data_IF_526154435641
#
_entry.id   IF_526154435641
#
_cell.length_a   1.000
_cell.length_b   1.000
_cell.length_c   1.000
_cell.angle_alpha   90.00
_cell.angle_beta   90.00
_cell.angle_gamma   90.00
#
_symmetry.space_group_name_H-M   'P 1'
#
loop_
_entity.id
_entity.type
_entity.pdbx_description
1 polymer ?
#
# COMPACT_ATOMS: atom_id res chain seq x y z
N UNK A 1 -2.02 13.13 -6.30
CA UNK A 1 -2.48 12.35 -4.93
C UNK A 1 -3.92 12.24 -4.42
N UNK A 2 -4.60 12.79 -5.41
CA UNK A 2 -5.71 12.92 -5.36
C UNK A 2 -7.07 11.82 -5.98
N UNK A 3 -5.81 10.90 -7.00
CA UNK A 3 -6.76 10.12 -7.39
C UNK A 3 -6.21 8.27 -6.68
N UNK A 4 -5.32 8.25 -5.32
CA UNK A 4 -4.65 7.72 -4.81
C UNK A 4 -5.40 6.91 -3.95
N UNK A 5 -5.61 5.42 -4.05
CA UNK A 5 -6.44 5.15 -3.64
C UNK A 5 -5.45 3.53 -2.98
N UNK A 6 -5.53 3.53 -2.07
CA UNK A 6 -4.50 2.34 -1.74
C UNK A 6 -5.08 1.13 -1.76
N UNK A 7 -6.30 1.02 -1.79
CA UNK A 7 -6.93 0.21 -2.31
C UNK A 7 -8.55 0.17 -2.83
N UNK A 8 -9.52 -0.77 -3.15
CA UNK A 8 -10.91 -0.42 -3.43
C UNK A 8 -11.36 -1.19 -1.85
N UNK A 9 -12.28 -0.65 -1.44
CA UNK A 9 -13.27 -0.60 -0.05
C UNK A 9 -13.55 -1.93 -0.20
N UNK A 10 -14.38 -2.40 -1.43
CA UNK A 10 -15.21 -3.56 -1.17
C UNK A 10 -14.27 -4.88 -1.49
N UNK A 11 -13.14 -4.76 -1.80
CA UNK A 11 -12.18 -5.59 -1.66
C UNK A 11 -11.29 -6.02 -0.66
N UNK A 12 -10.76 -5.12 -0.40
CA UNK A 12 -10.12 -5.04 0.75
C UNK A 12 -10.76 -5.01 2.29
N UNK A 13 -11.95 -4.71 2.03
CA UNK A 13 -12.98 -4.88 3.12
C UNK A 13 -13.72 -6.20 3.48
N UNK A 14 -13.91 -6.59 2.18
CA UNK A 14 -15.04 -7.89 2.28
C UNK A 14 -14.18 -8.95 1.82
N UNK A 15 -13.25 -8.87 0.93
CA UNK A 15 -12.19 -10.32 0.55
C UNK A 15 -11.53 -10.66 1.56
N UNK A 16 -10.25 -8.89 1.24
CA UNK A 16 -9.10 -9.55 1.63
C UNK A 16 -8.70 -9.79 3.30
N UNK A 17 -9.38 -8.63 4.32
CA UNK A 17 -9.66 -8.77 5.53
C UNK A 17 -10.03 -10.45 6.20
N UNK A 18 -11.14 -10.96 5.35
CA UNK A 18 -11.33 -12.29 5.59
C UNK A 18 -10.33 -13.59 5.00
N UNK A 19 -9.52 -13.20 3.89
CA UNK A 19 -8.37 -14.00 3.33
C UNK A 19 -7.33 -13.81 4.21
N UNK A 20 -7.15 -12.92 4.55
CA UNK A 20 -6.12 -12.83 5.78
C UNK A 20 -6.41 -12.98 7.16
N UNK A 21 -7.60 -13.39 7.49
CA UNK A 21 -7.70 -13.78 8.78
C UNK A 21 -7.90 -12.52 9.35
N UNK A 22 -7.80 -11.63 9.31
CA UNK A 22 -7.80 -10.05 10.24
C UNK A 22 -9.29 -10.01 10.91
N UNK A 23 -10.08 -10.57 9.68
CA UNK A 23 -11.53 -10.10 10.20
C UNK A 23 -12.47 -11.50 9.22
N UNK A 24 -13.78 -11.11 9.98
CA UNK A 24 -14.85 -12.24 9.30
C UNK A 24 -16.07 -11.37 9.19
N UNK A 25 -16.23 -11.68 7.21
CA UNK A 25 -17.80 -10.78 6.82
C UNK A 25 -18.75 -11.60 7.59
N UNK A 26 -19.85 -10.91 8.28
CA UNK A 26 -21.09 -11.21 8.33
C UNK A 26 -22.19 -11.52 7.44
N UNK A 27 -22.28 -12.36 6.93
CA UNK A 27 -23.31 -12.27 5.83
C UNK A 27 -22.90 -11.89 4.24
N UNK A 28 -23.39 -13.07 3.58
CA UNK A 28 -23.63 -13.15 2.59
C UNK A 28 -22.95 -14.43 1.91
N UNK A 29 -23.56 -14.87 0.38
CA UNK A 29 -22.73 -16.35 -0.05
C UNK A 29 -21.60 -15.52 -0.17
N UNK A 30 -20.29 -15.32 0.03
CA UNK A 30 -18.75 -14.37 -0.93
C UNK A 30 -18.15 -15.07 0.48
N UNK A 31 -18.46 -15.68 1.51
CA UNK A 31 -17.08 -16.50 2.81
C UNK A 31 -16.01 -16.87 2.29
N UNK A 32 -15.98 -17.66 0.41
CA UNK A 32 -14.88 -18.61 0.16
C UNK A 32 -14.84 -18.10 -1.54
N UNK A 33 -15.46 -17.06 -1.90
CA UNK A 33 -15.10 -16.45 -2.98
C UNK A 33 -14.22 -15.43 -3.24
N UNK A 34 -13.11 -15.57 -3.11
CA UNK A 34 -12.46 -14.21 -4.04
C UNK A 34 -13.11 -13.55 -4.91
N UNK A 35 -13.72 -12.58 -4.76
CA UNK A 35 -13.72 -11.07 -6.12
C UNK A 35 -13.03 -10.72 -6.55
N UNK A 36 -11.51 -10.58 -7.03
CA UNK A 36 -10.94 -10.22 -7.90
C UNK A 36 -11.22 -8.93 -8.61
N UNK A 37 -11.02 -8.08 -8.10
CA UNK A 37 -11.50 -6.87 -9.01
C UNK A 37 -11.02 -7.03 -10.44
N UNK A 38 -11.90 -6.79 -10.77
CA UNK A 38 -11.35 -6.49 -12.76
C UNK A 38 -11.04 -5.61 -13.53
N UNK A 39 -9.74 -6.22 -14.04
CA UNK A 39 -9.10 -5.52 -14.23
C UNK A 39 -9.07 -4.54 -15.72
N UNK A 40 -10.00 -5.20 -16.34
CA UNK A 40 -10.96 -4.65 -17.71
C UNK A 40 -11.86 -3.61 -16.67
N UNK A 41 -12.27 -3.43 -15.71
CA UNK A 41 -13.49 -1.88 -15.30
C UNK A 41 -12.23 -0.88 -15.26
N UNK A 42 -11.40 -0.88 -15.12
CA UNK A 42 -10.83 0.46 -14.73
C UNK A 42 -9.34 0.34 -14.48
N UNK A 43 -8.41 -0.73 -15.32
CA UNK A 43 -7.35 -1.22 -14.49
C UNK A 43 -6.42 -0.68 -13.24
N UNK A 44 -5.96 -1.79 -12.40
CA UNK A 44 -5.43 -1.20 -11.60
C UNK A 44 -5.26 -0.55 -10.31
N UNK A 45 -4.40 -0.50 -10.04
CA UNK A 45 -4.25 0.68 -8.59
C UNK A 45 -3.15 1.57 -8.98
N UNK A 46 -2.43 0.95 -9.66
CA UNK A 46 -1.31 1.78 -10.30
C UNK A 46 -1.90 2.46 -11.57
N UNK A 47 -2.59 2.76 -12.13
CA UNK A 47 -3.50 3.13 -13.55
C UNK A 47 -2.77 4.50 -13.04
N UNK A 48 -3.65 5.55 -12.10
CA UNK A 48 -3.59 6.89 -12.02
C UNK A 48 -2.60 7.48 -11.88
N UNK A 49 -1.43 6.59 -10.79
CA UNK A 49 -0.07 6.69 -10.83
C UNK A 49 0.28 6.96 -11.65
N UNK A 50 0.29 6.14 -12.42
CA UNK A 50 1.28 5.70 -13.78
C UNK A 50 0.72 6.69 -14.80
N UNK A 51 -0.49 6.99 -15.07
CA UNK A 51 -0.30 8.49 -16.35
C UNK A 51 -0.58 9.66 -15.43
N UNK A 52 -0.14 9.62 -14.56
CA UNK A 52 0.47 11.53 -13.63
C UNK A 52 2.10 10.79 -14.16
N UNK A 53 2.35 10.38 -13.95
CA UNK A 53 4.03 9.79 -13.97
C UNK A 53 3.93 10.03 -15.12
N UNK A 54 3.46 9.47 -16.66
CA UNK A 54 3.98 9.70 -17.62
C UNK A 54 3.48 11.06 -17.94
N UNK A 55 2.23 11.95 -17.74
CA UNK A 55 2.57 13.29 -17.57
C UNK A 55 3.53 14.11 -17.29
N UNK A 56 4.11 13.59 -16.50
CA UNK A 56 5.38 14.62 -15.64
C UNK A 56 6.28 14.69 -16.75
N UNK A 57 6.80 13.21 -17.16
CA UNK A 57 7.72 13.15 -18.11
C UNK A 57 7.85 13.33 -19.45
N UNK A 58 6.47 13.24 -19.89
CA UNK A 58 5.89 14.20 -21.02
C UNK A 58 5.90 16.04 -21.05
N UNK A 59 5.61 16.35 -19.48
CA UNK A 59 5.61 18.03 -19.55
C UNK A 59 7.30 18.09 -19.37
N UNK A 60 8.57 17.24 -19.48
CA UNK A 60 9.51 17.63 -18.52
C UNK A 60 10.40 17.34 -19.66
N UNK A 61 9.95 16.78 -21.09
CA UNK A 61 10.49 16.74 -22.15
C UNK A 61 10.06 17.82 -23.13
N UNK A 62 9.38 18.43 -22.85
CA UNK A 62 8.78 19.80 -23.87
C UNK A 62 9.80 21.19 -23.18
N UNK A 63 10.29 21.11 -21.71
CA UNK A 63 10.85 21.81 -21.06
C UNK A 63 12.63 21.97 -21.71
N UNK A 64 13.19 22.81 -21.31
CA UNK A 64 14.98 23.04 -21.49
C UNK A 64 15.19 22.15 -20.54
N UNK A 65 16.94 21.62 -20.96
CA UNK A 65 17.72 20.90 -20.00
C UNK A 65 17.21 21.27 -18.23
N UNK A 66 17.89 22.35 -18.37
CA UNK A 66 17.78 23.00 -17.17
C UNK A 66 16.13 23.50 -16.24
N UNK A 67 15.39 23.59 -16.48
CA UNK A 67 14.32 23.56 -15.93
C UNK A 67 13.36 22.50 -16.29
N UNK A 68 13.41 21.52 -17.13
CA UNK A 68 12.83 19.57 -16.54
C UNK A 68 13.89 19.42 -15.34
N UNK A 69 14.94 19.87 -15.11
CA UNK A 69 15.85 19.12 -13.70
C UNK A 69 15.50 19.46 -12.57
N UNK A 70 14.41 20.23 -12.29
CA UNK A 70 14.29 21.12 -11.17
C UNK A 70 13.29 20.24 -10.73
N UNK A 71 12.27 19.44 -11.65
CA UNK A 71 11.18 18.21 -11.36
C UNK A 71 11.64 17.05 -11.04
N UNK A 72 13.37 16.39 -11.11
CA UNK A 72 13.64 15.44 -10.78
C UNK A 72 12.62 14.88 -9.15
N UNK A 73 13.14 15.86 -8.79
CA UNK A 73 12.51 15.08 -7.20
C UNK A 73 10.80 14.71 -6.81
N UNK A 74 10.15 15.56 -7.92
CA UNK A 74 8.77 15.38 -7.79
C UNK A 74 8.56 14.14 -8.63
N UNK A 75 9.10 13.81 -9.76
CA UNK A 75 9.33 12.71 -10.59
C UNK A 75 9.26 11.34 -9.88
N UNK A 76 10.95 11.68 -9.37
CA UNK A 76 11.29 10.30 -8.21
C UNK A 76 10.08 9.76 -6.90
N UNK A 77 9.89 10.63 -6.52
CA UNK A 77 8.25 10.47 -5.40
C UNK A 77 7.13 10.22 -6.37
N UNK A 78 7.04 10.80 -7.66
CA UNK A 78 5.99 9.99 -8.50
C UNK A 78 5.85 8.50 -8.86
N UNK A 79 7.32 8.20 -9.07
CA UNK A 79 7.85 7.07 -9.41
C UNK A 79 7.62 6.24 -8.28
N UNK A 80 8.08 6.52 -7.05
CA UNK A 80 8.15 5.13 -6.47
C UNK A 80 6.56 5.08 -5.66
N UNK A 81 5.91 6.06 -5.95
CA UNK A 81 4.02 6.13 -5.49
C UNK A 81 3.79 4.87 -6.81
N UNK A 82 3.74 5.16 -8.18
CA UNK A 82 3.82 4.24 -9.11
C UNK A 82 4.41 2.54 -8.76
N UNK A 83 5.65 2.37 -8.63
CA UNK A 83 6.23 1.14 -8.36
C UNK A 83 5.71 0.53 -6.74
N UNK A 84 5.21 1.13 -5.77
CA UNK A 84 4.08 0.92 -4.81
C UNK A 84 2.86 0.19 -4.52
N UNK A 85 2.27 0.97 -6.04
CA UNK A 85 1.13 0.42 -6.27
C UNK A 85 1.22 -0.98 -7.55
N UNK A 86 1.92 -0.76 -8.13
CA UNK A 86 2.59 -1.93 -9.34
C UNK A 86 2.64 -3.25 -8.48
N UNK A 87 3.37 -2.89 -7.26
CA UNK A 87 3.60 -4.18 -6.64
C UNK A 87 2.27 -4.88 -5.52
N UNK A 88 1.61 -3.55 -5.45
CA UNK A 88 0.12 -3.93 -4.90
C UNK A 88 -0.49 -5.13 -6.16
N UNK A 89 -0.39 -4.11 -7.46
CA UNK A 89 -0.99 -5.18 -8.10
C UNK A 89 -0.84 -6.22 -8.41
N UNK A 90 0.29 -5.86 -9.37
CA UNK A 90 0.99 -7.97 -9.32
C UNK A 90 0.84 -8.70 -8.39
N UNK A 91 1.17 -8.50 -7.20
CA UNK A 91 0.99 -9.60 -6.15
C UNK A 91 -0.63 -9.76 -6.18
N UNK A 92 -1.63 -9.21 -7.04
CA UNK A 92 -2.57 -9.94 -6.94
C UNK A 92 -3.26 -10.53 -8.40
N UNK A 93 -2.30 -9.72 -9.79
CA UNK A 93 -2.97 -10.52 -10.74
C UNK A 93 -1.18 -11.10 -11.73
N UNK A 94 -0.40 -10.55 -11.01
CA UNK A 94 0.65 -11.65 -11.15
C UNK A 94 0.89 -11.04 -12.95
N UNK A 95 0.97 -11.16 -14.08
CA UNK A 95 1.16 -10.33 -14.96
C UNK A 95 0.52 -9.31 -14.94
N UNK A 96 0.46 -8.61 -15.69
CA UNK A 96 -0.32 -6.66 -16.33
C UNK A 96 0.60 -6.07 -16.89
N UNK A 97 -0.18 -5.96 -17.39
CA UNK A 97 0.47 -4.08 -18.14
C UNK A 97 1.10 -3.29 -17.49
N UNK A 98 2.42 -2.76 -17.79
CA UNK A 98 3.15 -1.66 -17.43
C UNK A 98 4.05 -0.89 -18.10
N UNK A 99 4.98 -1.49 -18.98
CA UNK A 99 6.07 -1.07 -19.51
C UNK A 99 5.36 -0.67 -20.51
N UNK A 100 4.32 -0.53 -20.99
CA UNK A 100 3.89 -0.17 -22.43
C UNK A 100 2.37 0.53 -22.01
N UNK A 101 2.15 0.08 -20.69
CA UNK A 101 0.55 0.55 -20.36
C UNK A 101 -0.06 2.15 -20.50
N UNK A 102 -0.97 2.66 -20.66
CA UNK A 102 -1.18 3.84 -20.75
C UNK A 102 -0.42 5.07 -21.65
N UNK A 103 0.35 4.33 -22.31
CA UNK A 103 1.26 5.39 -23.51
C UNK A 103 0.58 5.59 -24.82
N UNK A 104 -0.74 5.02 -25.23
CA UNK A 104 -0.66 5.79 -26.30
C UNK A 104 -1.15 6.83 -26.88
N UNK A 105 -1.73 7.90 -25.45
CA UNK A 105 -1.65 9.24 -26.10
C UNK A 105 -0.02 10.00 -26.24
N UNK A 106 0.67 9.57 -26.40
CA UNK A 106 2.19 10.26 -26.20
C UNK A 106 3.03 9.01 -27.63
N UNK A 107 2.07 8.08 -28.13
CA UNK A 107 2.48 7.62 -29.23
C UNK A 107 3.11 6.55 -29.01
N UNK A 108 2.49 5.56 -27.73
CA UNK A 108 2.97 4.56 -27.89
C UNK A 108 1.91 3.68 -27.92
N UNK A 109 2.05 2.09 -28.15
CA UNK A 109 0.81 1.23 -28.41
C UNK A 109 -0.95 1.47 -27.33
N UNK A 110 -1.80 1.00 -28.35
CA UNK A 110 -2.88 0.92 -28.20
C UNK A 110 -3.51 -0.64 -27.28
N UNK A 111 -2.48 -1.83 -27.33
CA UNK A 111 -2.35 -3.20 -26.99
C UNK A 111 -0.87 -3.56 -26.26
N UNK A 112 -0.96 -2.92 -25.23
CA UNK A 112 -0.08 -3.20 -24.77
C UNK A 112 0.09 -4.23 -24.42
N UNK A 113 1.35 -5.07 -23.99
CA UNK A 113 1.82 -6.26 -24.10
C UNK A 113 1.52 -6.55 -22.21
N UNK A 114 1.72 -7.65 -21.63
CA UNK A 114 1.29 -8.21 -20.29
C UNK A 114 3.00 -8.23 -19.86
N UNK A 115 3.07 -7.77 -19.47
CA UNK A 115 4.54 -8.05 -18.37
C UNK A 115 4.66 -9.04 -17.56
N UNK A 116 5.51 -10.06 -17.95
CA UNK A 116 5.46 -11.03 -16.38
C UNK A 116 5.94 -10.28 -14.86
N UNK A 117 5.18 -11.24 -13.95
CA UNK A 117 5.56 -10.41 -12.58
C UNK A 117 7.34 -10.78 -12.81
N UNK A 118 8.18 -11.66 -12.64
CA UNK A 118 9.65 -11.26 -13.06
C UNK A 118 9.89 -10.02 -14.01
N UNK A 119 9.66 -9.64 -14.80
CA UNK A 119 10.03 -8.48 -15.46
C UNK A 119 9.47 -7.27 -14.80
N UNK A 120 8.20 -7.50 -14.18
CA UNK A 120 7.96 -6.54 -13.52
C UNK A 120 9.07 -5.84 -12.06
N UNK A 121 8.97 -7.57 -11.29
CA UNK A 121 9.93 -7.04 -10.13
C UNK A 121 11.44 -6.23 -10.70
N UNK A 122 12.04 -6.62 -11.89
CA UNK A 122 13.44 -6.31 -12.54
C UNK A 122 13.30 -5.09 -12.93
N UNK A 123 12.01 -4.58 -13.15
CA UNK A 123 11.67 -3.04 -13.76
C UNK A 123 11.41 -2.30 -12.51
N UNK A 124 10.92 -2.95 -11.32
CA UNK A 124 10.01 -1.74 -10.37
C UNK A 124 11.75 -1.90 -9.19
N UNK A 125 12.46 -2.43 -9.39
CA UNK A 125 13.75 -2.47 -8.55
C UNK A 125 14.49 -1.33 -9.39
N UNK A 126 14.98 -1.75 -10.33
CA UNK A 126 15.70 -0.09 -11.76
C UNK A 126 14.69 1.02 -11.56
N UNK A 127 13.81 1.04 -11.07
CA UNK A 127 12.86 2.48 -10.74
C UNK A 127 13.03 2.66 -9.39
N UNK A 128 13.25 2.12 -8.34
CA UNK A 128 13.44 2.33 -7.06
C UNK A 128 14.74 2.81 -7.01
N UNK A 129 15.88 2.29 -7.40
CA UNK A 129 17.10 2.48 -7.27
C UNK A 129 17.33 3.96 -8.38
N UNK A 130 17.04 4.28 -9.07
CA UNK A 130 16.87 5.33 -9.92
C UNK A 130 16.01 6.71 -8.79
N UNK A 131 15.26 6.30 -8.18
CA UNK A 131 14.10 7.26 -7.62
C UNK A 131 14.73 7.53 -6.24
N UNK A 132 15.30 6.44 -5.84
CA UNK A 132 16.28 6.69 -4.40
C UNK A 132 17.49 7.35 -4.70
N UNK A 133 17.86 7.29 -6.17
CA UNK A 133 19.14 8.23 -6.34
C UNK A 133 19.10 9.81 -6.80
N UNK A 134 18.07 9.65 -7.33
CA UNK A 134 17.83 11.14 -7.87
C UNK A 134 17.16 11.99 -6.49
N UNK A 135 16.26 11.06 -5.10
CA UNK A 135 15.71 12.05 -4.39
C UNK A 135 17.26 12.26 -3.01
N UNK A 136 18.13 11.56 -3.31
CA UNK A 136 19.58 11.54 -2.68
C UNK A 136 20.92 12.55 -2.99
N UNK A 137 20.78 12.59 -4.21
CA UNK A 137 21.77 13.24 -4.74
C UNK A 137 21.27 14.28 -5.70
N UNK A 138 22.50 15.49 -5.54
CA UNK A 138 22.37 16.86 -6.35
C UNK A 138 22.10 16.55 -7.94
N UNK A 139 21.26 17.17 -8.71
CA UNK A 139 20.69 17.48 -9.68
C UNK A 139 21.72 18.28 -10.14
N UNK A 140 22.62 18.01 -10.94
CA UNK A 140 23.79 18.66 -11.87
C UNK A 140 23.23 18.50 -13.52
N UNK A 141 22.88 20.44 -14.02
CA UNK A 141 22.87 20.28 -15.24
C UNK A 141 24.21 21.31 -15.93
N UNK A 142 24.96 20.60 -16.67
CA UNK A 142 26.07 21.66 -17.52
C UNK A 142 27.40 22.04 -16.12
N UNK A 143 27.30 21.27 -15.10
CA UNK A 143 28.45 21.75 -14.58
C UNK A 143 27.58 23.09 -13.15
N UNK A 144 26.39 22.62 -13.04
CA UNK A 144 25.82 23.64 -12.06
C UNK A 144 24.52 22.95 -11.63
N UNK A 145 24.57 23.23 -10.33
CA UNK A 145 23.44 22.20 -9.48
C UNK A 145 22.35 22.99 -9.80
N UNK A 146 21.11 22.45 -9.79
CA UNK A 146 19.90 23.06 -9.90
C UNK A 146 18.97 22.80 -9.13
N UNK A 147 18.51 23.75 -8.52
CA UNK A 147 17.06 23.41 -7.12
C UNK A 147 16.44 22.87 -7.49
N UNK A 148 15.63 21.87 -6.55
CA UNK A 148 14.60 21.07 -7.20
C UNK A 148 13.43 22.16 -6.43
N UNK A 149 12.41 21.74 -7.38
CA UNK A 149 10.27 22.27 -6.97
C UNK A 149 10.35 21.17 -5.73
N UNK A 150 9.92 22.05 -5.06
CA UNK A 150 9.61 21.37 -3.87
C UNK A 150 7.58 21.54 -3.70
N UNK A 151 7.18 20.42 -3.69
CA UNK A 151 5.30 20.57 -3.77
C UNK A 151 5.14 21.08 -2.38
N UNK A 152 5.43 21.31 -1.00
CA UNK A 152 4.91 21.84 0.38
C UNK A 152 4.13 21.01 0.87
N UNK A 153 3.07 22.24 0.87
CA UNK A 153 1.72 21.38 1.74
C UNK A 153 0.91 20.55 0.40
N UNK A 154 1.51 20.30 -0.93
CA UNK A 154 0.52 19.76 -2.08
C UNK A 154 0.67 18.13 -1.88
N UNK A 155 2.15 18.51 -1.31
CA UNK A 155 2.82 16.77 -0.37
C UNK A 155 2.07 16.32 0.64
N UNK A 156 0.52 15.71 0.87
CA UNK A 156 -0.05 15.25 1.86
C UNK A 156 0.79 14.59 3.10
N UNK A 157 1.86 13.80 2.47
CA UNK A 157 2.27 12.62 2.88
C UNK A 157 3.24 13.34 4.46
N UNK A 158 4.53 13.91 3.03
CA UNK A 158 5.77 14.41 3.63
C UNK A 158 5.73 15.54 3.91
N UNK A 159 5.32 16.54 3.22
CA UNK A 159 5.11 17.92 3.25
C UNK A 159 6.26 18.56 1.97
N UNK A 160 6.59 17.38 0.66
CA UNK A 160 7.41 17.68 0.16
C UNK A 160 9.10 17.53 0.56
N UNK A 161 9.05 16.91 1.67
CA UNK A 161 10.76 16.16 2.17
C UNK A 161 11.08 15.25 1.54
N UNK A 162 11.89 15.62 0.28
CA UNK A 162 12.46 14.38 -0.39
C UNK A 162 13.34 13.88 0.39
N UNK A 163 13.87 13.75 1.63
CA UNK A 163 14.78 12.98 2.65
C UNK A 163 13.70 11.88 2.70
N UNK A 164 12.29 12.17 3.59
CA UNK A 164 11.83 11.50 3.87
C UNK A 164 11.15 10.14 2.55
N UNK A 165 10.34 10.85 1.40
CA UNK A 165 10.57 10.24 0.64
C UNK A 165 11.67 9.46 -0.01
N UNK A 166 13.28 9.53 0.00
CA UNK A 166 14.23 8.61 0.00
C UNK A 166 14.24 7.75 0.52
N UNK A 167 13.78 7.36 1.74
CA UNK A 167 13.63 6.62 2.88
C UNK A 167 12.33 5.46 2.56
N UNK A 168 11.27 6.17 1.87
CA UNK A 168 10.21 5.55 1.52
C UNK A 168 10.87 4.42 0.14
N UNK A 169 11.34 5.59 -0.89
CA UNK A 169 11.42 4.50 -2.03
C UNK A 169 12.69 3.49 -1.59
N UNK A 170 13.22 3.24 -0.84
CA UNK A 170 14.75 3.01 -0.33
C UNK A 170 14.01 2.05 0.46
N UNK A 171 12.76 2.16 0.71
CA UNK A 171 12.02 0.76 2.20
C UNK A 171 11.61 0.07 1.01
N UNK A 172 11.09 0.09 -0.36
CA UNK A 172 10.01 -0.61 -0.59
C UNK A 172 11.18 -1.14 -1.46
N UNK A 173 12.44 -0.97 -1.91
CA UNK A 173 13.09 -2.37 -2.25
C UNK A 173 13.58 -3.34 -1.53
N UNK A 174 13.43 -2.98 -0.21
CA UNK A 174 13.51 -4.06 0.68
C UNK A 174 12.09 -4.56 0.53
N UNK A 175 11.05 -4.13 0.96
CA UNK A 175 9.41 -4.66 0.76
C UNK A 175 9.58 -5.41 -0.33
N UNK A 176 10.22 -5.44 -1.85
CA UNK A 176 10.10 -5.86 -3.25
C UNK A 176 11.63 -7.26 -2.77
N UNK A 177 12.53 -7.12 -1.98
CA UNK A 177 13.33 -8.05 -1.37
C UNK A 177 12.49 -9.27 -0.81
N UNK A 178 12.28 -9.01 0.33
CA UNK A 178 11.34 -10.15 0.82
C UNK A 178 10.53 -10.46 -0.22
N UNK A 179 9.91 -10.33 -1.34
CA UNK A 179 8.57 -10.99 -2.01
C UNK A 179 9.78 -11.99 -2.97
N UNK A 180 11.29 -11.77 -2.88
CA UNK A 180 11.70 -12.45 -4.20
C UNK A 180 12.28 -13.99 -3.31
N UNK A 181 12.41 -13.48 -1.81
CA UNK A 181 13.29 -15.08 -1.12
C UNK A 181 12.72 -16.23 -1.95
N UNK A 182 12.04 -16.31 -2.24
CA UNK A 182 11.76 -17.69 -2.33
C UNK A 182 11.82 -18.69 -4.28
N UNK A 183 11.79 -17.23 -5.09
CA UNK A 183 11.51 -17.12 -6.59
C UNK A 183 13.14 -17.06 -6.69
N UNK A 184 13.67 -15.84 -6.56
CA UNK A 184 15.42 -15.62 -6.77
C UNK A 184 15.72 -15.25 -5.54
N UNK A 185 16.40 -15.62 -4.78
CA UNK A 185 16.86 -15.66 -3.52
C UNK A 185 18.41 -14.62 -3.69
N UNK A 186 18.83 -15.10 -4.96
CA UNK A 186 19.96 -13.71 -5.42
C UNK A 186 19.79 -12.60 -5.82
N UNK A 187 18.79 -12.50 -6.56
CA UNK A 187 18.38 -10.99 -6.80
C UNK A 187 17.53 -10.67 -5.40
N UNK A 188 16.88 -11.07 -4.65
CA UNK A 188 16.01 -11.10 -3.09
C UNK A 188 17.44 -10.29 -2.12
N UNK A 189 18.86 -10.93 -2.15
CA UNK A 189 19.87 -10.44 -1.13
C UNK A 189 20.88 -9.57 -1.94
N UNK A 190 20.80 -9.14 -3.09
CA UNK A 190 21.32 -8.29 -3.87
C UNK A 190 20.55 -6.87 -3.65
N UNK A 191 18.61 -6.79 -4.08
CA UNK A 191 18.08 -5.72 -3.64
C UNK A 191 18.26 -5.52 -2.07
N UNK A 192 18.19 -6.32 -1.32
CA UNK A 192 18.23 -6.04 0.28
C UNK A 192 19.86 -5.00 0.56
N UNK A 193 20.75 -5.81 0.23
CA UNK A 193 21.97 -5.14 0.29
C UNK A 193 22.39 -3.68 -0.16
N UNK A 194 21.85 -3.34 -0.86
CA UNK A 194 21.52 -2.02 -1.92
C UNK A 194 20.58 -1.56 -1.13
N UNK A 195 19.53 -1.89 -0.37
CA UNK A 195 18.65 -0.81 -0.05
C UNK A 195 18.95 -0.70 1.95
N UNK A 196 19.70 -1.61 2.04
CA UNK A 196 20.48 -1.49 4.03
C UNK A 196 21.91 -0.32 3.68
N UNK A 197 22.22 -0.82 2.85
CA UNK A 197 24.03 0.37 2.38
C UNK A 197 23.45 1.25 1.60
N UNK A 198 22.23 1.94 1.12
CA UNK A 198 21.91 2.96 0.21
C UNK A 198 22.40 4.00 1.92
N UNK A 199 22.90 5.85 1.14
CA UNK A 199 22.57 6.66 2.09
C UNK A 199 21.26 7.20 2.36
N UNK A 200 20.02 7.04 1.67
CA UNK A 200 18.69 7.25 1.93
C UNK A 200 18.70 6.53 3.51
N UNK A 201 19.17 5.93 3.49
CA UNK A 201 18.72 5.09 5.30
C UNK A 201 17.39 4.20 4.82
N UNK A 202 16.68 3.56 5.40
CA UNK A 202 14.98 3.21 5.57
C UNK A 202 14.46 3.93 6.50
N UNK A 203 13.04 3.51 6.28
CA UNK A 203 12.33 4.21 7.39
C UNK A 203 12.02 3.11 8.48
N UNK A 204 12.54 3.86 9.96
CA UNK A 204 13.10 3.40 11.44
C UNK A 204 12.70 4.07 12.09
N UNK A 205 11.66 5.22 12.05
CA UNK A 205 10.65 5.90 12.82
C UNK A 205 9.59 5.86 12.77
N UNK A 206 8.74 5.80 13.74
CA UNK A 206 7.30 6.37 13.14
C UNK A 206 6.99 8.22 12.69
N UNK A 207 8.43 8.51 12.53
CA UNK A 207 8.27 10.23 11.83
C UNK A 207 8.41 9.70 10.54
N UNK A 208 8.78 8.65 9.72
CA UNK A 208 9.25 8.22 8.74
C UNK A 208 7.74 7.26 7.82
N UNK A 209 7.03 6.90 8.52
CA UNK A 209 5.45 6.72 8.55
C UNK A 209 5.31 7.13 6.97
N UNK A 210 4.80 6.38 6.12
CA UNK A 210 3.69 6.99 4.87
C UNK A 210 2.25 6.53 5.39
N UNK A 211 1.95 8.05 5.97
CA UNK A 211 0.50 8.56 6.38
C UNK A 211 -0.06 8.88 5.16
N UNK A 212 -0.92 8.30 4.65
CA UNK A 212 -2.10 9.42 3.40
C UNK A 212 -3.37 9.05 4.61
N UNK A 213 -3.59 10.64 5.26
CA UNK A 213 -4.37 11.54 5.48
C UNK A 213 -5.58 11.62 4.53
N UNK A 214 -6.77 11.27 4.40
CA UNK A 214 -7.81 12.06 3.08
C UNK A 214 -8.70 12.69 3.71
N UNK A 215 -8.36 13.31 4.73
CA UNK A 215 -9.61 13.77 5.95
C UNK A 215 -10.98 13.23 6.50
N UNK A 216 -11.20 13.76 7.03
CA UNK A 216 -12.38 12.94 7.73
C UNK A 216 -13.83 13.18 7.19
N UNK A 217 -14.11 14.30 5.36
CA UNK A 217 -15.54 14.78 5.11
C UNK A 217 -15.96 13.42 4.73
N UNK A 218 -15.03 12.73 4.05
CA UNK A 218 -15.74 11.34 2.85
C UNK A 218 -16.19 10.68 3.32
N UNK A 219 -15.89 10.21 4.61
CA UNK A 219 -15.87 8.23 4.86
C UNK A 219 -16.78 8.31 6.19
N UNK A 220 -16.92 9.45 6.95
CA UNK A 220 -17.28 9.69 8.45
C UNK A 220 -18.91 8.67 8.63
N UNK A 221 -19.41 8.40 7.57
CA UNK A 221 -20.39 7.82 7.04
C UNK A 221 -20.98 6.36 7.37
N UNK A 222 -20.15 5.93 6.29
CA UNK A 222 -20.22 4.69 6.02
C UNK A 222 -19.45 3.54 5.87
N UNK A 223 -17.84 4.13 6.37
CA UNK A 223 -16.84 3.10 6.86
C UNK A 223 -16.61 2.84 8.08
N UNK A 224 -16.80 3.37 9.17
CA UNK A 224 -17.38 3.11 10.32
C UNK A 224 -18.04 1.98 10.91
N UNK A 225 -19.17 1.74 10.03
CA UNK A 225 -20.27 0.93 10.16
C UNK A 225 -20.68 -0.38 9.65
N UNK A 226 -19.36 -0.81 9.33
CA UNK A 226 -19.93 -2.13 9.51
C UNK A 226 -18.84 -3.18 9.70
N UNK A 227 -18.75 -2.95 11.38
CA UNK A 227 -17.87 -4.01 12.25
C UNK A 227 -17.90 -5.35 11.73
N UNK A 228 -16.85 -5.97 10.94
CA UNK A 228 -16.78 -7.32 11.00
C UNK A 228 -16.42 -7.92 12.31
N UNK A 229 -16.90 -9.14 12.22
CA UNK A 229 -16.30 -9.73 13.55
C UNK A 229 -14.62 -10.35 13.55
N UNK A 230 -14.47 -10.57 14.50
CA UNK A 230 -12.76 -10.71 14.69
C UNK A 230 -13.03 -11.78 14.41
N UNK A 231 -11.42 -12.38 13.37
CA UNK A 231 -11.30 -13.72 13.42
C UNK A 231 -10.80 -14.52 14.59
N UNK A 232 -11.56 -15.36 15.17
CA UNK A 232 -11.07 -16.26 16.15
C UNK A 232 -9.63 -16.49 16.54
N UNK A 233 -9.00 -17.12 15.34
CA UNK A 233 -7.73 -17.28 15.32
C UNK A 233 -7.05 -16.28 15.59
N UNK A 234 -7.18 -14.89 15.03
CA UNK A 234 -6.49 -13.70 15.55
C UNK A 234 -6.57 -13.79 17.39
N UNK A 235 -7.87 -13.33 17.50
CA UNK A 235 -7.96 -12.90 19.03
C UNK A 235 -7.44 -14.06 19.63
N UNK A 236 -7.47 -15.29 19.76
CA UNK A 236 -6.83 -16.22 20.25
C UNK A 236 -5.63 -15.85 20.38
N UNK A 237 -5.11 -15.73 19.13
CA UNK A 237 -3.19 -15.71 19.04
C UNK A 237 -3.06 -14.90 20.07
N UNK A 238 -3.60 -13.60 20.07
CA UNK A 238 -3.43 -12.09 20.61
C UNK A 238 -3.63 -12.45 22.08
N UNK A 239 -4.93 -12.71 22.32
CA UNK A 239 -5.01 -13.35 24.21
C UNK A 239 -3.68 -14.91 24.55
N UNK A 240 -3.70 -15.67 24.08
CA UNK A 240 -3.04 -16.56 24.53
C UNK A 240 -1.43 -15.90 24.65
N UNK A 241 -0.80 -14.62 23.51
CA UNK A 241 0.31 -14.30 23.95
C UNK A 241 0.55 -12.98 24.92
N UNK A 242 -0.66 -12.88 25.88
CA UNK A 242 -0.84 -11.77 26.15
C UNK A 242 -0.38 -10.29 25.30
N UNK A 243 -0.84 -10.33 24.32
CA UNK A 243 -0.62 -8.59 23.71
C UNK A 243 -1.55 -7.62 23.83
N UNK A 244 -0.98 -6.91 24.44
CA UNK A 244 -1.79 -5.44 24.54
C UNK A 244 -2.37 -4.80 23.66
N UNK A 245 -2.24 -5.17 22.07
CA UNK A 245 -3.13 -4.65 21.17
C UNK A 245 -4.45 -5.28 20.79
N UNK A 246 -4.62 -6.69 21.31
CA UNK A 246 -5.85 -7.21 21.55
C UNK A 246 -7.14 -5.96 21.98
N UNK A 247 -7.21 -5.04 23.12
CA UNK A 247 -8.20 -3.88 23.10
C UNK A 247 -7.69 -2.80 22.35
N UNK A 248 -7.02 -2.80 21.56
CA UNK A 248 -7.07 -1.63 20.53
C UNK A 248 -7.44 -2.19 19.54
N UNK A 249 -7.40 -3.59 18.87
CA UNK A 249 -8.43 -3.96 17.32
C UNK A 249 -9.77 -4.41 17.58
N UNK A 250 -10.06 -4.69 18.60
CA UNK A 250 -10.98 -5.26 19.42
C UNK A 250 -11.96 -4.25 20.47
N UNK A 251 -12.47 -4.33 20.30
CA UNK A 251 -13.24 -2.80 21.31
C UNK A 251 -14.76 -3.99 22.09
N UNK A 252 -15.20 -4.87 21.30
CA UNK A 252 -16.17 -5.28 22.56
C UNK A 252 -16.51 -6.88 21.96
N UNK A 253 -16.26 -8.05 22.66
CA UNK A 253 -17.05 -8.99 22.57
C UNK A 253 -18.41 -9.88 22.93
N UNK A 254 -18.85 -10.70 22.43
CA UNK A 254 -20.45 -11.52 22.89
C UNK A 254 -19.97 -12.06 24.25
N UNK A 255 -18.53 -12.25 24.37
CA UNK A 255 -18.46 -12.76 25.97
C UNK A 255 -18.13 -12.25 26.90
N UNK A 256 -18.38 -10.55 26.57
CA UNK A 256 -17.97 -9.80 27.97
C UNK A 256 -19.23 -9.88 28.95
N UNK A 257 -18.62 -9.64 30.16
CA UNK A 257 -19.53 -9.64 31.57
C UNK A 257 -21.38 -8.79 31.62
N UNK A 258 -20.88 -7.84 30.56
CA UNK A 258 -22.46 -7.40 30.35
C UNK A 258 -22.94 -7.51 29.45
N UNK A 259 -22.90 -8.54 28.86
CA UNK A 259 -23.91 -8.67 27.41
C UNK A 259 -24.17 -10.79 28.34
N UNK A 260 -23.37 -10.76 29.05
CA UNK A 260 -23.80 -12.32 29.91
C UNK A 260 -25.11 -11.91 30.70
N UNK A 261 -24.66 -10.49 31.76
CA UNK A 261 -25.73 -10.35 32.21
C UNK A 261 -26.98 -9.88 31.97
N UNK A 262 -27.14 -9.24 30.50
CA UNK A 262 -28.01 -8.70 29.86
C UNK A 262 -28.81 -9.80 29.45
N UNK A 263 -28.31 -11.01 28.81
CA UNK A 263 -29.27 -12.30 28.95
C UNK A 263 -29.51 -13.01 30.19
N UNK A 264 -29.24 -12.76 31.47
CA UNK A 264 -30.00 -13.10 32.58
C UNK A 264 -30.87 -12.30 32.93
N UNK A 265 -30.65 -10.70 32.93
CA UNK A 265 -31.71 -9.98 33.34
C UNK A 265 -32.85 -10.06 32.66
N UNK A 266 -32.88 -10.44 31.47
CA UNK A 266 -33.68 -10.75 30.44
C UNK A 266 -34.41 -11.74 30.53
N UNK A 267 -34.05 -12.92 31.56
CA UNK A 267 -34.83 -14.31 32.09
C UNK A 267 -34.06 -15.19 30.62
N UNK A 268 -32.91 -15.00 29.56
CA UNK A 268 -33.04 -15.79 28.57
C UNK A 268 -31.87 -16.50 28.81
N UNK A 269 -31.56 -18.10 28.31
CA UNK A 269 -30.81 -18.74 28.11
C UNK A 269 -28.96 -18.08 27.52
N UNK A 270 -28.02 -18.38 28.00
CA UNK A 270 -26.84 -18.19 27.03
C UNK A 270 -26.72 -18.92 25.55
N UNK A 271 -26.78 -18.34 24.55
CA UNK A 271 -26.43 -19.08 23.45
C UNK A 271 -25.17 -19.76 23.94
N UNK A 272 -25.51 -21.49 23.37
CA UNK A 272 -24.18 -22.05 23.58
C UNK A 272 -22.94 -22.16 23.35
N UNK A 273 -22.62 -21.18 22.34
CA UNK A 273 -20.98 -20.47 21.87
C UNK A 273 -20.93 -19.43 23.09
N UNK A 274 -21.66 -18.96 23.86
CA UNK A 274 -21.25 -18.27 25.31
C UNK A 274 -21.16 -18.82 25.89
N UNK A 275 -21.55 -19.79 26.04
CA UNK A 275 -21.54 -20.27 27.68
C UNK A 275 -20.04 -21.55 27.32
N UNK A 276 -19.89 -21.74 26.47
CA UNK A 276 -18.73 -22.87 25.66
C UNK A 276 -17.70 -22.08 25.71
N UNK A 277 -17.72 -20.61 26.11
CA UNK A 277 -16.37 -19.85 25.75
C UNK A 277 -16.36 -18.63 26.91
N UNK A 278 -16.80 -18.55 28.10
CA UNK A 278 -16.56 -18.33 29.58
C UNK A 278 -15.31 -17.63 29.58
N UNK A 279 -14.03 -18.49 29.64
CA UNK A 279 -12.78 -18.11 29.86
C UNK A 279 -12.15 -16.98 29.25
N UNK A 280 -13.11 -16.60 27.86
CA UNK A 280 -12.71 -15.69 27.26
C UNK A 280 -13.49 -13.75 27.49
N UNK A 281 -14.49 -14.01 29.03
CA UNK A 281 -15.11 -12.98 28.97
C UNK A 281 -14.53 -11.75 30.09
N UNK A 282 -13.01 -12.19 30.39
CA UNK A 282 -12.73 -11.45 31.00
C UNK A 282 -11.19 -10.42 30.29
#
# INVERSE_FOLDING_TARGET
LQNFKPSEYWSWYYDFSAMCRYGQVTGGDNTNRLNMPDLSSGGGNVKHPLLTLLEIENQMKQKDAETAATFTNIHAMMQSLVVYMGIQDTDFYGSMPYSEAYRARYGGTLTPKYDTQEELFNQFYAELKKATDDLTNDVVVNGKTVSQVSLGNQDFVYKGDATKWAKFANSLKLKLAVRLLKANPELAKTIAQDAVSHKAGLMTSVDDDFIYNQGSEWYHNQETVTPGTGNYNLIKFLVDNRDPRVRFFFEKNDFNSEVVQAYFDAGKELPSYIAENVEYTE
#
